data_IF_838870810988
#
_entry.id   IF_838870810988
#
_cell.length_a   1.000
_cell.length_b   1.000
_cell.length_c   1.000
_cell.angle_alpha   90.00
_cell.angle_beta   90.00
_cell.angle_gamma   90.00
#
_symmetry.space_group_name_H-M   'P 1'
#
loop_
_entity.id
_entity.type
_entity.pdbx_description
1 polymer ?
#
# COMPACT_ATOMS: atom_id res chain seq x y z
N UNK A 1 -4.45 39.44 10.31
CA UNK A 1 -4.34 38.18 10.81
C UNK A 1 -4.78 36.91 9.32
N UNK A 2 -4.05 36.50 8.23
CA UNK A 2 -4.14 36.08 7.03
C UNK A 2 -5.14 34.57 7.55
N UNK A 3 -6.34 34.58 7.28
CA UNK A 3 -7.12 33.11 8.23
C UNK A 3 -6.25 31.95 6.91
N UNK A 4 -5.50 30.95 8.02
CA UNK A 4 -5.78 29.68 7.21
C UNK A 4 -6.33 28.80 5.91
N UNK A 5 -6.16 28.73 5.05
CA UNK A 5 -6.90 28.08 3.98
C UNK A 5 -7.78 26.88 4.70
N UNK A 6 -8.13 26.18 4.41
CA UNK A 6 -8.73 25.00 4.60
C UNK A 6 -7.56 23.34 4.19
N UNK A 7 -7.12 24.00 3.42
CA UNK A 7 -5.96 22.96 2.56
C UNK A 7 -4.12 22.93 3.29
N UNK A 8 -4.08 24.73 3.49
CA UNK A 8 -3.12 24.30 4.88
C UNK A 8 -2.97 23.92 6.03
N UNK A 9 -4.33 24.26 6.48
CA UNK A 9 -4.91 23.18 8.13
C UNK A 9 -4.53 21.86 7.71
N UNK A 10 -5.13 21.28 6.43
CA UNK A 10 -4.89 19.58 6.58
C UNK A 10 -3.56 19.15 6.41
N UNK A 11 -2.63 20.19 5.80
CA UNK A 11 -1.22 19.86 5.88
C UNK A 11 -0.36 19.63 6.87
N UNK A 12 -0.95 21.02 7.88
CA UNK A 12 -0.34 21.22 9.12
C UNK A 12 -0.86 20.76 10.28
N UNK A 13 -1.88 19.59 10.20
CA UNK A 13 -2.55 18.94 10.84
C UNK A 13 -1.99 17.35 10.36
N UNK A 14 -1.86 16.72 9.38
CA UNK A 14 -1.13 16.07 8.37
C UNK A 14 0.21 15.62 9.77
N UNK A 15 1.31 16.94 9.49
CA UNK A 15 2.54 16.83 9.97
C UNK A 15 2.26 16.87 11.38
N UNK A 16 1.30 17.58 11.77
CA UNK A 16 1.39 17.23 13.50
C UNK A 16 0.43 16.17 14.42
N UNK A 17 0.27 14.94 13.62
CA UNK A 17 -0.56 14.06 14.07
C UNK A 17 -1.65 14.13 14.40
N UNK A 18 -2.58 15.29 13.86
CA UNK A 18 -3.60 15.55 14.61
C UNK A 18 -4.88 15.05 13.71
N UNK A 19 -5.41 13.92 13.97
CA UNK A 19 -6.40 13.29 12.77
C UNK A 19 -7.90 13.62 13.16
N UNK A 20 -8.03 14.59 14.51
CA UNK A 20 -9.40 15.52 14.68
C UNK A 20 -9.19 16.19 13.96
N UNK A 21 -8.30 17.51 13.62
CA UNK A 21 -7.90 18.63 13.29
C UNK A 21 -7.63 18.38 11.22
N UNK A 22 -7.76 17.47 11.33
CA UNK A 22 -7.60 17.02 9.84
C UNK A 22 -8.89 16.60 9.37
N UNK A 23 -9.74 15.47 10.36
CA UNK A 23 -11.59 15.40 9.86
C UNK A 23 -12.27 17.26 10.22
N UNK A 24 -11.56 17.86 10.58
CA UNK A 24 -12.12 19.13 10.92
C UNK A 24 -11.79 19.66 9.40
N UNK A 25 -10.57 19.96 9.03
CA UNK A 25 -10.65 20.93 7.52
C UNK A 25 -11.04 19.79 6.30
N UNK A 26 -11.45 18.30 6.17
CA UNK A 26 -11.97 17.97 5.18
C UNK A 26 -13.36 18.16 5.28
N UNK A 27 -14.28 17.92 6.65
CA UNK A 27 -15.72 18.36 6.52
C UNK A 27 -15.39 20.28 6.10
N UNK A 28 -14.67 20.98 6.36
CA UNK A 28 -14.67 22.36 6.07
C UNK A 28 -14.19 22.78 4.49
N UNK A 29 -14.50 21.28 3.76
CA UNK A 29 -13.73 21.75 2.34
C UNK A 29 -12.25 21.30 1.90
N UNK A 30 -11.13 20.64 2.56
CA UNK A 30 -9.81 21.02 2.08
C UNK A 30 -9.67 19.58 1.38
N UNK A 31 -9.67 19.86 -0.11
CA UNK A 31 -9.15 18.65 -1.12
C UNK A 31 -7.77 18.08 -0.29
N UNK A 32 -7.65 16.59 -0.30
CA UNK A 32 -6.98 15.40 0.27
C UNK A 32 -5.73 15.42 -1.19
N UNK A 33 -6.00 15.74 -2.07
CA UNK A 33 -5.35 15.77 -3.36
C UNK A 33 -4.46 16.75 -3.18
N UNK A 34 -4.54 17.88 -2.56
CA UNK A 34 -4.03 19.44 -2.95
C UNK A 34 -2.69 19.53 -2.36
N UNK A 35 -2.30 19.84 -3.40
CA UNK A 35 -0.79 20.18 -3.33
C UNK A 35 -0.37 21.37 -2.24
N UNK A 36 0.73 21.63 -1.23
CA UNK A 36 1.02 22.94 -0.68
C UNK A 36 2.52 23.21 -1.05
N UNK A 37 3.09 23.66 -0.91
CA UNK A 37 4.05 24.29 -0.82
C UNK A 37 4.77 23.02 -1.44
N UNK A 38 6.03 23.17 -2.13
CA UNK A 38 6.66 22.38 -3.24
C UNK A 38 6.19 20.89 -3.55
N UNK A 39 4.74 21.07 -3.62
CA UNK A 39 4.06 19.99 -4.50
C UNK A 39 4.30 18.87 -3.44
N UNK A 40 4.01 19.27 -2.65
CA UNK A 40 3.55 18.25 -1.26
C UNK A 40 1.83 18.07 -0.46
N UNK A 41 1.64 16.96 -0.90
CA UNK A 41 0.61 16.52 -0.52
C UNK A 41 0.41 16.62 0.70
N UNK A 42 -0.76 16.45 1.50
CA UNK A 42 -0.92 16.09 3.06
C UNK A 42 -0.71 14.70 3.23
N UNK A 43 -0.53 14.31 2.40
CA UNK A 43 0.45 12.42 2.26
C UNK A 43 2.15 12.71 2.42
N UNK A 44 2.51 13.37 1.75
CA UNK A 44 3.57 13.81 1.78
C UNK A 44 4.10 14.33 3.55
N UNK A 45 3.21 15.13 4.05
CA UNK A 45 3.46 15.87 4.99
C UNK A 45 3.13 14.84 5.97
N UNK A 46 2.11 13.99 6.19
CA UNK A 46 2.24 12.85 6.85
C UNK A 46 3.19 11.87 6.99
N UNK A 47 3.85 11.45 5.84
CA UNK A 47 4.81 10.33 5.55
C UNK A 47 6.00 10.85 6.29
N UNK A 48 6.41 12.64 6.31
CA UNK A 48 7.70 13.03 6.59
C UNK A 48 7.44 13.17 8.49
N UNK A 49 6.41 13.38 9.13
CA UNK A 49 6.19 13.41 10.36
C UNK A 49 6.49 12.00 10.29
N UNK A 50 6.18 10.51 10.04
CA UNK A 50 6.19 9.39 10.50
C UNK A 50 5.52 8.67 11.36
N UNK A 51 3.70 9.58 11.14
CA UNK A 51 2.72 9.31 11.44
C UNK A 51 2.07 7.79 10.39
N UNK A 52 1.97 6.90 10.69
CA UNK A 52 1.07 5.89 10.32
C UNK A 52 -0.76 6.29 10.47
N UNK A 53 -0.30 6.63 11.14
CA UNK A 53 -1.88 6.78 11.32
C UNK A 53 -2.49 8.01 10.46
N UNK A 54 -2.02 9.40 10.54
CA UNK A 54 -2.43 10.39 9.32
C UNK A 54 -2.08 9.27 8.01
N UNK A 55 -1.30 9.08 8.04
CA UNK A 55 -0.94 7.79 6.39
C UNK A 55 -2.24 7.67 6.49
N UNK A 56 -2.97 6.77 7.15
CA UNK A 56 -3.91 6.02 6.96
C UNK A 56 -5.39 6.63 6.78
N UNK A 57 -5.51 7.80 7.67
CA UNK A 57 -6.91 8.20 7.56
C UNK A 57 -6.92 9.17 6.43
N UNK A 58 -5.13 9.66 5.45
CA UNK A 58 -5.30 10.29 3.95
C UNK A 58 -5.85 9.46 3.19
N UNK A 59 -5.29 8.22 3.39
CA UNK A 59 -5.56 6.99 2.10
C UNK A 59 -6.82 6.68 2.31
N UNK A 60 -7.58 6.50 3.35
CA UNK A 60 -9.00 6.12 3.47
C UNK A 60 -9.83 7.58 2.97
N UNK A 61 -9.24 8.48 2.97
CA UNK A 61 -10.17 9.22 2.69
C UNK A 61 -9.59 10.54 1.02
N UNK A 62 -8.75 8.73 0.16
CA UNK A 62 -8.75 8.98 -1.25
C UNK A 62 -7.79 9.95 -1.66
N UNK A 63 -6.44 9.94 -0.81
CA UNK A 63 -5.34 10.88 -1.28
C UNK A 63 -4.65 10.08 -1.97
N UNK A 64 -4.44 10.78 -3.15
CA UNK A 64 -3.49 10.54 -4.36
C UNK A 64 -1.92 9.62 -3.80
N UNK A 65 -1.73 8.98 -4.00
CA UNK A 65 -0.63 7.73 -3.64
C UNK A 65 1.02 8.34 -4.41
N UNK A 66 0.40 8.69 -5.69
CA UNK A 66 1.90 8.27 -6.42
C UNK A 66 1.92 10.10 -7.00
N UNK A 67 1.41 11.01 -6.26
CA UNK A 67 1.90 12.43 -6.54
C UNK A 67 3.60 12.59 -6.52
N UNK A 68 4.47 13.51 -7.34
CA UNK A 68 5.41 13.78 -7.06
C UNK A 68 5.49 15.21 -6.53
N UNK A 69 6.44 15.05 -5.44
CA UNK A 69 6.84 16.77 -4.76
C UNK A 69 7.81 17.13 -6.13
N UNK A 70 8.47 18.54 -5.18
CA UNK A 70 9.49 19.34 -6.20
C UNK A 70 10.43 18.21 -6.83
N UNK A 71 11.09 17.30 -6.04
CA UNK A 71 11.83 16.54 -6.25
C UNK A 71 12.06 15.20 -6.81
N UNK A 72 10.63 14.91 -7.13
CA UNK A 72 10.10 14.15 -8.04
C UNK A 72 9.83 12.78 -7.28
N UNK A 73 9.93 12.93 -5.48
CA UNK A 73 9.62 11.93 -4.93
C UNK A 73 8.12 11.84 -4.68
N UNK A 74 8.01 10.67 -4.87
CA UNK A 74 6.50 10.10 -4.06
C UNK A 74 6.47 9.97 -2.82
N UNK A 75 5.05 9.74 -1.95
CA UNK A 75 4.88 9.34 -0.48
C UNK A 75 6.11 8.24 -0.25
N UNK A 76 5.97 7.06 -0.69
CA UNK A 76 7.08 5.58 -1.02
C UNK A 76 8.01 6.22 -0.75
N UNK A 77 8.73 7.69 -1.72
CA UNK A 77 10.03 7.40 -2.20
C UNK A 77 10.42 8.04 -0.39
N UNK A 78 9.75 9.13 0.02
CA UNK A 78 9.73 9.47 1.12
C UNK A 78 10.21 8.74 2.54
N UNK A 79 8.82 7.68 2.55
CA UNK A 79 8.99 6.65 3.62
C UNK A 79 10.04 5.56 3.59
N UNK A 80 10.81 5.49 2.36
CA UNK A 80 11.99 4.57 2.22
C UNK A 80 13.23 5.54 2.34
N UNK A 81 13.11 6.55 2.25
CA UNK A 81 14.38 7.32 2.32
C UNK A 81 14.78 7.62 3.84
N UNK A 82 13.17 8.09 4.85
CA UNK A 82 13.36 8.43 5.88
C UNK A 82 13.64 6.64 6.71
N UNK A 83 13.86 5.89 6.33
CA UNK A 83 13.67 4.18 7.08
C UNK A 83 12.61 4.18 7.54
N UNK A 84 11.10 4.29 7.54
CA UNK A 84 9.45 3.96 7.90
C UNK A 84 9.06 3.13 7.49
N UNK A 85 9.21 1.51 7.89
CA UNK A 85 8.94 0.64 7.21
C UNK A 85 7.39 0.75 7.70
N UNK A 86 6.70 1.32 8.56
CA UNK A 86 5.29 0.91 8.72
C UNK A 86 4.73 1.49 7.51
N UNK A 87 5.43 2.58 7.53
CA UNK A 87 4.98 3.54 6.30
C UNK A 87 4.91 3.33 4.87
N UNK A 88 6.36 2.26 4.81
CA UNK A 88 6.06 1.95 3.80
C UNK A 88 5.47 0.81 3.43
N UNK A 89 4.91 -0.28 4.22
CA UNK A 89 4.27 -1.48 4.52
C UNK A 89 2.70 -0.77 3.92
N UNK A 90 2.42 0.29 4.48
CA UNK A 90 1.22 0.93 4.45
C UNK A 90 0.68 1.33 3.32
N UNK A 91 1.75 2.02 2.09
CA UNK A 91 1.34 2.47 0.77
C UNK A 91 1.57 1.50 0.13
N UNK A 92 2.22 0.06 0.21
CA UNK A 92 2.34 -0.89 -0.98
C UNK A 92 1.12 -1.64 -0.65
N UNK A 93 0.92 -1.57 0.66
CA UNK A 93 -0.65 -2.39 0.95
C UNK A 93 -1.95 -1.34 -0.13
N UNK A 94 -1.76 -0.37 0.08
CA UNK A 94 -2.54 0.57 -0.76
C UNK A 94 -2.37 0.42 -1.92
N UNK A 95 -0.98 -0.14 -3.27
CA UNK A 95 -0.95 0.04 -4.28
C UNK A 95 -0.06 1.25 -4.80
N UNK A 96 0.64 1.79 -3.64
CA UNK A 96 1.50 2.77 -4.34
C UNK A 96 2.32 2.45 -5.49
N UNK A 97 2.79 2.80 -6.18
CA UNK A 97 3.59 2.62 -7.48
C UNK A 97 5.28 2.55 -7.02
N UNK A 98 5.78 1.19 -7.34
CA UNK A 98 6.90 0.99 -7.08
C UNK A 98 8.12 1.33 -7.89
N UNK A 99 7.57 1.81 -9.29
CA UNK A 99 8.60 1.75 -10.38
C UNK A 99 8.74 3.19 -10.68
N UNK A 100 7.72 3.96 -10.51
CA UNK A 100 8.27 5.93 -10.30
C UNK A 100 9.68 6.30 -9.91
N UNK A 101 10.44 7.04 -10.45
CA UNK A 101 11.78 7.75 -10.68
C UNK A 101 11.42 8.77 -9.97
N UNK A 102 12.44 9.07 -9.30
CA UNK A 102 12.76 10.40 -8.41
C UNK A 102 13.63 11.42 -9.95
N UNK A 103 13.97 12.45 -8.91
CA UNK A 103 14.84 13.25 -10.25
C UNK A 103 16.31 12.78 -10.75
N UNK A 104 16.54 12.26 -9.53
CA UNK A 104 17.91 11.37 -9.61
C UNK A 104 17.54 10.52 -10.24
N UNK A 105 16.47 9.97 -10.97
CA UNK A 105 16.64 8.41 -11.53
C UNK A 105 16.32 7.48 -10.32
N UNK A 106 16.09 7.24 -9.33
CA UNK A 106 15.85 6.25 -8.28
C UNK A 106 14.57 6.25 -8.06
N UNK A 107 14.43 4.69 -8.07
CA UNK A 107 13.43 4.29 -7.25
C UNK A 107 13.47 3.78 -6.00
N UNK A 108 12.06 4.06 -5.31
CA UNK A 108 12.38 3.33 -3.99
C UNK A 108 13.11 2.44 -3.61
N UNK A 109 13.32 1.37 -4.39
CA UNK A 109 14.54 0.18 -4.22
C UNK A 109 15.54 0.19 -4.24
N UNK A 110 15.82 1.75 -5.44
CA UNK A 110 17.20 1.94 -5.34
C UNK A 110 17.90 2.84 -4.12
N UNK A 111 16.69 3.65 -3.62
CA UNK A 111 17.26 4.58 -2.18
C UNK A 111 17.02 3.75 -1.19
N UNK A 112 15.86 2.18 -1.29
CA UNK A 112 16.55 1.38 0.30
C UNK A 112 17.65 0.29 0.02
N UNK A 113 17.94 0.45 -1.32
CA UNK A 113 19.51 -0.91 -1.25
C UNK A 113 20.73 0.82 -1.06
N UNK A 114 20.76 1.68 -1.24
CA UNK A 114 22.09 2.83 -0.92
C UNK A 114 21.78 3.06 0.31
N UNK A 115 20.48 2.53 0.94
CA UNK A 115 20.45 3.16 2.13
C UNK A 115 20.78 1.78 3.09
N UNK A 116 21.13 0.98 2.53
CA UNK A 116 21.39 -0.52 3.28
C UNK A 116 20.62 -1.23 3.72
N UNK A 117 18.92 -0.53 4.06
CA UNK A 117 18.19 -1.14 4.59
C UNK A 117 17.12 -2.36 3.97
N UNK A 118 17.99 -3.70 4.53
CA UNK A 118 17.37 -4.62 4.47
C UNK A 118 16.16 -4.56 4.30
N UNK A 119 15.60 -4.57 5.34
CA UNK A 119 14.20 -4.76 5.74
C UNK A 119 13.48 -4.32 4.79
N UNK A 120 13.34 -2.74 4.41
CA UNK A 120 12.30 -2.40 2.91
C UNK A 120 12.44 -2.99 1.86
N UNK A 121 14.16 -3.45 1.34
CA UNK A 121 14.58 -4.05 0.35
C UNK A 121 13.47 -5.41 0.44
N UNK A 122 13.31 -6.28 1.59
CA UNK A 122 12.47 -7.42 1.53
C UNK A 122 10.97 -6.87 1.45
N UNK A 123 10.46 -6.04 1.72
CA UNK A 123 9.28 -5.40 1.69
C UNK A 123 8.92 -5.08 0.35
N UNK A 124 9.40 -3.95 -0.43
CA UNK A 124 9.61 -3.87 -1.72
C UNK A 124 9.57 -5.09 -2.62
N UNK A 125 10.51 -5.80 -2.83
CA UNK A 125 10.48 -7.11 -3.26
C UNK A 125 9.21 -7.96 -3.06
N UNK A 126 9.16 -8.68 -1.80
CA UNK A 126 7.98 -9.45 -1.66
C UNK A 126 6.50 -9.34 -2.43
N UNK A 127 6.06 -7.63 -2.18
CA UNK A 127 5.37 -7.17 -3.25
C UNK A 127 5.02 -7.31 -4.16
N UNK A 128 6.35 -7.09 -4.93
CA UNK A 128 6.15 -7.19 -6.74
C UNK A 128 6.37 -9.10 -7.08
N UNK A 129 6.88 -9.78 -6.35
CA UNK A 129 6.60 -11.50 -6.16
C UNK A 129 5.38 -11.44 -6.74
N UNK A 130 4.62 -11.38 -5.00
CA UNK A 130 3.28 -11.48 -5.00
C UNK A 130 2.27 -10.87 -6.15
N UNK A 131 2.08 -10.06 -6.70
CA UNK A 131 1.98 -9.35 -7.83
C UNK A 131 2.09 -10.26 -9.48
N UNK A 132 3.81 -10.58 -9.62
CA UNK A 132 4.05 -11.59 -10.16
C UNK A 132 3.70 -13.31 -10.45
N UNK A 133 3.28 -13.48 -9.05
CA UNK A 133 3.02 -14.96 -8.70
C UNK A 133 1.03 -14.58 -9.05
N UNK A 134 0.40 -13.88 -8.78
CA UNK A 134 -0.69 -13.74 -9.07
C UNK A 134 -1.22 -14.11 -10.39
N UNK A 135 -0.51 -13.25 -11.21
CA UNK A 135 -0.67 -13.14 -12.78
C UNK A 135 -0.34 -14.30 -13.47
N UNK A 136 0.73 -15.01 -12.62
CA UNK A 136 1.75 -16.62 -13.55
C UNK A 136 -0.08 -17.57 -13.13
N UNK A 137 -0.42 -17.62 -11.82
CA UNK A 137 -1.12 -18.30 -11.22
C UNK A 137 -2.98 -18.58 -12.07
N UNK A 138 -2.88 -17.06 -12.94
CA UNK A 138 -3.96 -16.71 -14.05
C UNK A 138 -3.60 -16.94 -15.39
N UNK A 139 -2.54 -16.81 -15.34
CA UNK A 139 -2.17 -17.61 -16.84
C UNK A 139 -2.15 -18.90 -17.32
N UNK A 140 -1.55 -19.93 -16.42
CA UNK A 140 -1.54 -21.52 -16.33
C UNK A 140 -2.90 -22.13 -16.31
N UNK A 141 -3.94 -21.74 -16.64
CA UNK A 141 -5.43 -22.37 -16.61
C UNK A 141 -5.24 -22.81 -17.95
N UNK A 142 -5.03 -24.07 -16.99
CA UNK A 142 -5.43 -25.82 -17.71
C UNK A 142 -7.24 -25.90 -17.14
N UNK A 143 -7.98 -26.07 -18.47
CA UNK A 143 -9.15 -26.17 -18.15
C UNK A 143 -9.85 -27.12 -16.86
N UNK A 144 -8.91 -27.97 -16.58
CA UNK A 144 -8.84 -28.88 -15.52
C UNK A 144 -8.86 -27.74 -14.11
N UNK A 145 -7.55 -26.77 -13.99
CA UNK A 145 -7.88 -26.28 -12.46
C UNK A 145 -8.99 -25.10 -12.43
N UNK A 146 -9.54 -24.96 -13.72
CA UNK A 146 -11.07 -23.55 -13.53
C UNK A 146 -12.02 -24.20 -12.91
N UNK A 147 -11.76 -25.59 -13.41
CA UNK A 147 -13.42 -26.07 -13.33
C UNK A 147 -13.30 -26.67 -11.84
N UNK A 148 -12.46 -27.53 -10.68
CA UNK A 148 -12.29 -27.56 -9.69
C UNK A 148 -11.96 -26.14 -8.61
N UNK A 149 -11.88 -25.17 -9.29
CA UNK A 149 -11.65 -23.92 -8.59
C UNK A 149 -12.94 -23.02 -8.77
N UNK A 150 -13.77 -23.52 -9.58
CA UNK A 150 -15.12 -22.73 -9.71
C UNK A 150 -15.86 -23.76 -8.80
N UNK A 151 -15.79 -25.30 -8.66
CA UNK A 151 -16.57 -25.75 -7.87
C UNK A 151 -16.14 -25.93 -6.20
N UNK A 152 -14.92 -25.23 -6.06
CA UNK A 152 -14.50 -24.90 -4.91
C UNK A 152 -15.18 -23.60 -4.23
N UNK A 153 -15.22 -22.68 -5.17
CA UNK A 153 -15.82 -21.06 -4.69
C UNK A 153 -17.41 -21.35 -4.73
N UNK A 154 -18.20 -22.48 -5.51
CA UNK A 154 -19.35 -22.06 -4.88
C UNK A 154 -20.18 -23.14 -3.99
N UNK A 155 -19.28 -23.90 -4.01
CA UNK A 155 -19.21 -25.03 -2.72
C UNK A 155 -18.88 -24.20 -1.68
N UNK A 156 -18.20 -23.26 -1.56
CA UNK A 156 -17.68 -22.64 -0.30
C UNK A 156 -18.93 -21.42 -0.31
N UNK A 157 -19.36 -21.01 -1.46
CA UNK A 157 -20.75 -20.08 -0.85
C UNK A 157 -21.82 -20.50 -0.77
N UNK A 158 -22.05 -22.01 -1.10
CA UNK A 158 -23.25 -22.26 -1.07
C UNK A 158 -23.63 -23.29 -0.22
N UNK A 159 -22.59 -23.71 0.82
CA UNK A 159 -22.15 -25.08 1.52
C UNK A 159 -20.99 -24.92 2.66
N UNK A 160 -20.68 -23.72 3.22
CA UNK A 160 -18.99 -23.73 3.89
C UNK A 160 -19.17 -25.04 4.62
N UNK A 161 -19.59 -25.52 5.74
CA UNK A 161 -19.19 -26.64 6.14
C UNK A 161 -18.83 -27.65 5.37
N UNK A 162 -19.39 -27.70 4.37
CA UNK A 162 -18.23 -29.01 3.80
C UNK A 162 -17.11 -29.05 2.97
N UNK A 163 -16.39 -28.21 3.44
CA UNK A 163 -14.65 -27.87 3.35
C UNK A 163 -14.12 -28.72 4.33
N UNK A 164 -14.92 -29.39 5.27
CA UNK A 164 -13.44 -29.53 6.53
C UNK A 164 -13.13 -31.61 6.17
N UNK A 165 -14.02 -32.00 5.11
CA UNK A 165 -14.27 -33.51 4.72
C UNK A 165 -12.85 -33.53 3.62
N UNK A 166 -12.90 -32.81 3.19
CA UNK A 166 -11.68 -32.85 2.17
C UNK A 166 -10.07 -33.31 2.19
N UNK A 167 -9.50 -32.88 3.73
CA UNK A 167 -8.30 -32.70 4.15
C UNK A 167 -8.09 -34.45 4.86
N UNK A 168 -9.01 -35.29 5.01
CA UNK A 168 -9.19 -36.43 5.59
C UNK A 168 -8.96 -37.65 4.12
N UNK A 169 -9.00 -37.29 2.73
CA UNK A 169 -9.38 -38.56 1.98
C UNK A 169 -7.81 -38.35 1.41
N UNK A 170 -6.62 -37.88 1.48
CA UNK A 170 -5.07 -38.21 0.54
C UNK A 170 -4.21 -38.89 1.80
N UNK A 171 -4.39 -39.42 2.18
CA UNK A 171 -3.44 -40.39 3.34
C UNK A 171 -3.52 -41.67 3.84
N UNK A 172 -4.40 -42.50 3.17
CA UNK A 172 -4.45 -44.35 3.34
C UNK A 172 -4.24 -44.76 1.69
N UNK A 173 -3.16 -45.24 1.44
CA UNK A 173 -3.23 -45.62 0.09
C UNK A 173 -1.70 -46.32 -0.25
N UNK A 174 -0.46 -46.25 0.42
CA UNK A 174 0.59 -47.15 0.04
C UNK A 174 0.79 -48.53 1.41
N UNK A 175 0.28 -49.80 0.39
CA UNK A 175 0.56 -51.10 1.25
C UNK A 175 2.50 -51.33 0.72
N UNK A 176 2.98 -51.49 2.09
CA UNK A 176 4.02 -52.01 2.21
C UNK A 176 4.07 -53.58 1.81
N UNK A 177 4.70 -53.70 0.62
CA UNK A 177 5.40 -55.57 0.35
C UNK A 177 6.66 -55.10 0.63
#
# INVERSE_FOLDING_TARGET
>A
MSRLSPEAVLVRAARAHNVAVMRGALAAGADVGGAGQRGRTPLHAAVLSGSVMACSFLLLNGSKLNVQDEDGKTPLHLATEAGHTGQVCLLLRYRADQSIVDKDGQTPLDIAVNNANADIVTLLRLTKLNEEMRESEMSSNDDTYNEVFRDYTQLAHSHPERLVRAKHNNNEGEPNE
#
